data_IF_529782086501
#
_entry.id   IF_529782086501
#
_cell.length_a   1.000
_cell.length_b   1.000
_cell.length_c   1.000
_cell.angle_alpha   90.00
_cell.angle_beta   90.00
_cell.angle_gamma   90.00
#
_symmetry.space_group_name_H-M   'P 1'
#
loop_
_entity.id
_entity.type
_entity.pdbx_description
1 polymer ?
#
# COMPACT_ATOMS: atom_id res chain seq x y z
N UNK A 1 46.55 5.59 13.75
CA UNK A 1 46.45 5.22 12.58
C UNK A 1 47.04 3.93 12.09
N UNK A 2 46.03 2.55 12.23
CA UNK A 2 46.63 0.86 12.08
C UNK A 2 47.53 1.23 10.78
N UNK A 3 49.04 0.67 11.24
CA UNK A 3 49.47 -0.12 9.99
C UNK A 3 48.88 -0.80 9.14
N UNK A 4 48.63 -0.56 8.04
CA UNK A 4 47.98 -1.27 6.82
C UNK A 4 46.54 -1.38 6.30
N UNK A 5 46.07 -0.35 7.54
CA UNK A 5 44.41 0.75 7.41
C UNK A 5 44.30 0.85 5.73
N UNK A 6 43.13 0.26 4.79
CA UNK A 6 42.87 1.07 3.65
C UNK A 6 41.83 2.10 4.13
N UNK A 7 42.19 3.22 4.17
CA UNK A 7 40.89 4.40 4.14
C UNK A 7 40.71 4.97 2.80
N UNK A 8 39.62 5.41 3.10
CA UNK A 8 39.32 6.61 1.40
C UNK A 8 40.03 7.01 0.61
N UNK A 9 41.38 7.44 1.31
CA UNK A 9 42.56 8.36 0.49
C UNK A 9 43.43 6.94 -0.18
N UNK A 10 43.25 5.97 0.20
CA UNK A 10 43.56 4.99 -0.58
C UNK A 10 43.12 4.67 -2.16
N UNK A 11 41.71 5.14 -2.25
CA UNK A 11 41.03 4.36 -3.04
C UNK A 11 40.64 5.11 -4.42
N UNK A 12 41.02 5.21 -5.48
CA UNK A 12 40.18 6.13 -5.84
C UNK A 12 38.48 6.35 -6.50
N UNK A 13 38.34 7.75 -6.53
CA UNK A 13 36.90 7.54 -6.79
C UNK A 13 36.46 6.74 -8.39
N UNK A 14 35.35 6.17 -7.90
CA UNK A 14 34.80 5.06 -8.76
C UNK A 14 35.82 3.75 -9.40
N UNK A 15 36.52 3.47 -8.75
CA UNK A 15 37.58 2.59 -8.56
C UNK A 15 36.57 1.19 -8.41
N UNK A 16 35.99 1.14 -7.62
CA UNK A 16 35.09 -0.10 -7.22
C UNK A 16 33.78 0.03 -8.42
N UNK A 17 33.60 -1.28 -8.34
CA UNK A 17 32.35 -1.62 -9.37
C UNK A 17 32.06 -2.67 -9.23
N UNK A 18 31.32 -3.41 -9.98
CA UNK A 18 30.19 -4.67 -9.50
C UNK A 18 30.95 -5.65 -9.40
N UNK A 19 32.26 -6.15 -9.85
CA UNK A 19 33.74 -7.43 -10.01
C UNK A 19 33.60 -6.88 -8.80
N UNK A 20 34.02 -6.06 -8.25
CA UNK A 20 34.69 -6.51 -7.08
C UNK A 20 33.94 -6.52 -5.56
N UNK A 21 32.30 -6.28 -5.81
CA UNK A 21 31.44 -6.31 -4.90
C UNK A 21 31.19 -7.80 -4.71
N UNK A 22 31.34 -8.76 -3.96
CA UNK A 22 30.81 -10.22 -3.69
C UNK A 22 29.29 -10.11 -3.45
N UNK A 23 28.50 -10.94 -3.64
CA UNK A 23 27.12 -11.14 -3.07
C UNK A 23 26.93 -10.99 -1.86
N UNK A 24 25.65 -10.37 -1.62
CA UNK A 24 25.74 -10.47 0.65
C UNK A 24 26.45 -9.80 1.00
N UNK A 25 27.63 -9.15 0.19
CA UNK A 25 29.06 -8.58 1.30
C UNK A 25 28.08 -7.02 1.80
N UNK A 26 27.31 -6.52 1.60
CA UNK A 26 26.69 -5.20 1.78
C UNK A 26 25.67 -5.37 2.72
N UNK A 27 25.60 -4.88 3.53
CA UNK A 27 24.65 -4.88 4.84
C UNK A 27 23.91 -3.15 5.17
N UNK A 28 23.11 -3.26 5.66
CA UNK A 28 22.56 -1.80 6.05
C UNK A 28 23.43 -0.44 6.65
N UNK A 29 24.22 -1.34 7.32
CA UNK A 29 25.55 -0.03 8.11
C UNK A 29 26.12 0.45 6.96
N UNK A 30 26.22 -0.19 5.84
CA UNK A 30 26.92 0.42 4.81
C UNK A 30 26.10 1.15 3.82
N UNK A 31 24.47 1.02 3.63
CA UNK A 31 23.46 2.03 3.23
C UNK A 31 23.65 3.20 3.73
N UNK A 32 23.53 4.05 3.11
CA UNK A 32 22.90 5.73 3.90
C UNK A 32 21.83 5.97 3.18
N UNK A 33 21.23 6.56 4.45
CA UNK A 33 19.44 6.34 4.74
C UNK A 33 19.27 7.08 3.16
N UNK A 34 18.08 7.29 2.46
CA UNK A 34 17.63 7.64 1.42
C UNK A 34 18.69 7.44 -0.25
N UNK A 35 19.71 6.96 0.16
CA UNK A 35 20.68 6.66 -1.23
C UNK A 35 20.16 5.92 -2.30
N UNK A 36 18.95 4.93 -2.00
CA UNK A 36 18.34 3.64 -2.89
C UNK A 36 16.92 5.00 -3.44
N UNK A 37 16.83 5.16 -4.51
CA UNK A 37 15.99 6.07 -4.95
C UNK A 37 14.80 4.87 -5.40
N UNK A 38 13.40 5.13 -5.69
CA UNK A 38 12.77 4.30 -6.86
C UNK A 38 13.28 3.46 -8.10
N UNK A 39 13.97 4.46 -8.96
CA UNK A 39 14.81 4.12 -10.19
C UNK A 39 15.83 3.38 -9.96
N UNK A 40 15.89 2.77 -8.73
CA UNK A 40 17.12 1.52 -8.22
C UNK A 40 16.68 0.22 -8.20
N UNK A 41 15.32 0.36 -8.08
CA UNK A 41 14.40 -0.80 -7.20
C UNK A 41 14.36 -1.64 -8.88
N UNK A 42 14.50 -2.72 -9.26
CA UNK A 42 14.39 -3.86 -9.97
C UNK A 42 12.89 -4.12 -10.20
N UNK A 43 11.95 -3.83 -10.73
CA UNK A 43 10.26 -4.92 -11.37
C UNK A 43 10.48 -5.98 -10.72
N UNK A 44 9.61 -5.30 -9.42
CA UNK A 44 9.24 -6.60 -8.57
C UNK A 44 10.34 -6.99 -7.28
N UNK A 45 10.89 -5.88 -7.30
CA UNK A 45 11.81 -6.22 -5.69
C UNK A 45 11.52 -5.54 -4.82
N UNK A 46 9.92 -5.17 -4.59
CA UNK A 46 9.36 -4.72 -3.36
C UNK A 46 7.77 -5.60 -3.90
N UNK A 47 7.55 -6.68 -2.50
CA UNK A 47 6.42 -7.35 -2.74
C UNK A 47 5.74 -6.84 -1.79
N UNK A 48 4.24 -7.81 -1.30
CA UNK A 48 4.11 -7.45 0.00
C UNK A 48 4.70 -8.05 1.60
N UNK A 49 5.33 -9.08 1.09
CA UNK A 49 6.35 -9.67 2.40
C UNK A 49 6.94 -8.27 2.90
N UNK A 50 7.68 -7.26 1.88
CA UNK A 50 8.36 -6.43 2.15
C UNK A 50 7.70 -4.89 3.10
N UNK A 51 5.85 -5.01 3.09
CA UNK A 51 5.23 -3.84 3.76
C UNK A 51 4.99 -4.62 4.98
N UNK A 52 4.68 -3.57 6.06
CA UNK A 52 4.52 -3.68 7.12
C UNK A 52 3.32 -2.94 7.32
N UNK A 53 2.52 -3.58 8.09
CA UNK A 53 1.10 -3.66 8.45
C UNK A 53 1.11 -1.74 8.33
N UNK A 54 0.18 -0.95 8.43
CA UNK A 54 -0.33 0.22 8.03
C UNK A 54 0.96 1.13 7.67
N UNK A 55 2.21 0.99 6.47
CA UNK A 55 2.66 1.69 5.47
C UNK A 55 2.19 2.20 4.69
N UNK A 56 1.47 1.73 4.14
CA UNK A 56 0.52 2.00 3.16
C UNK A 56 -0.54 2.50 3.95
N UNK A 57 -1.04 3.71 3.45
CA UNK A 57 -2.20 4.84 4.15
C UNK A 57 -2.61 5.28 3.07
N UNK A 58 -3.53 6.00 2.54
CA UNK A 58 -4.34 6.52 1.81
C UNK A 58 -3.59 7.56 0.64
N UNK A 59 -2.14 8.14 1.08
CA UNK A 59 -2.05 9.48 1.09
C UNK A 59 -0.98 8.77 -0.25
N UNK A 60 -0.43 7.72 -0.23
CA UNK A 60 0.10 6.22 -1.10
C UNK A 60 -0.69 6.52 -2.50
N UNK A 61 -1.55 6.44 -2.18
CA UNK A 61 -3.17 6.04 -3.33
C UNK A 61 -3.14 7.25 -4.02
N UNK A 62 -2.90 7.23 -5.41
CA UNK A 62 -3.06 7.97 -6.17
C UNK A 62 -4.63 8.10 -6.67
N UNK A 63 -5.40 9.28 -7.17
CA UNK A 63 -6.66 8.99 -7.56
C UNK A 63 -7.33 8.24 -8.27
N UNK A 64 -8.09 7.30 -8.66
CA UNK A 64 -8.77 6.48 -9.16
C UNK A 64 -7.90 5.05 -9.22
N UNK A 65 -7.21 5.08 -8.45
CA UNK A 65 -6.04 3.55 -8.44
C UNK A 65 -6.95 2.59 -7.91
N UNK A 66 -7.90 2.72 -7.16
CA UNK A 66 -8.82 1.32 -6.49
C UNK A 66 -9.90 1.41 -7.60
N UNK A 67 -9.67 0.19 -8.62
CA UNK A 67 -10.86 0.18 -8.95
C UNK A 67 -11.90 -1.03 -8.26
N UNK A 68 -12.88 -1.23 -8.77
CA UNK A 68 -13.80 -2.33 -8.41
C UNK A 68 -13.65 -4.08 -8.46
N UNK A 69 -12.20 -4.01 -9.01
CA UNK A 69 -11.61 -5.26 -9.26
C UNK A 69 -10.49 -5.38 -7.76
N UNK A 70 -10.59 -4.46 -7.06
CA UNK A 70 -9.53 -4.55 -6.30
C UNK A 70 -10.25 -4.70 -4.68
N UNK A 71 -11.51 -5.04 -4.90
CA UNK A 71 -12.74 -4.57 -3.47
C UNK A 71 -13.23 -6.04 -3.93
N UNK A 72 -13.28 -6.98 -2.64
CA UNK A 72 -13.98 -7.85 -2.68
C UNK A 72 -15.12 -8.20 -2.67
N UNK A 73 -16.19 -9.10 -2.81
CA UNK A 73 -17.40 -9.56 -2.52
C UNK A 73 -17.58 -9.01 -0.92
N UNK A 74 -18.56 -8.01 -0.78
CA UNK A 74 -18.99 -7.88 0.48
C UNK A 74 -18.03 -7.36 1.48
N UNK A 75 -16.80 -7.26 1.41
CA UNK A 75 -15.92 -6.23 1.57
C UNK A 75 -16.65 -4.30 1.88
N UNK A 76 -16.87 -4.18 1.17
CA UNK A 76 -17.75 -2.98 1.30
C UNK A 76 -19.29 -2.90 1.97
N UNK A 77 -19.29 -3.18 3.35
CA UNK A 77 -20.20 -2.75 4.85
C UNK A 77 -20.98 -1.48 4.77
N UNK A 78 -22.61 -2.16 5.30
CA UNK A 78 -23.30 -0.40 5.74
C UNK A 78 -22.34 0.35 6.64
N UNK A 79 -21.50 0.21 7.80
CA UNK A 79 -20.47 0.68 8.44
C UNK A 79 -19.04 1.69 7.83
N UNK A 80 -19.01 1.17 6.53
CA UNK A 80 -18.26 2.08 5.47
C UNK A 80 -19.02 3.08 5.21
N UNK A 81 -20.39 3.18 4.92
CA UNK A 81 -20.93 4.16 3.88
C UNK A 81 -21.27 5.28 4.76
N UNK A 82 -20.93 6.26 4.21
CA UNK A 82 -21.80 8.02 4.80
C UNK A 82 -23.16 7.99 5.26
N UNK A 83 -23.98 8.32 6.32
CA UNK A 83 -25.25 9.04 6.70
C UNK A 83 -25.85 8.77 5.71
N UNK A 84 -25.49 9.53 4.59
CA UNK A 84 -27.01 10.32 3.60
C UNK A 84 -26.56 9.26 2.59
N UNK A 85 -25.71 8.19 2.88
CA UNK A 85 -25.81 6.71 1.71
C UNK A 85 -26.68 6.21 2.53
N UNK A 86 -27.08 6.18 3.19
CA UNK A 86 -28.16 5.06 4.21
C UNK A 86 -29.43 5.72 4.70
N UNK A 87 -29.76 6.82 3.89
CA UNK A 87 -31.51 7.46 3.72
C UNK A 87 -32.20 6.97 2.94
N UNK A 88 -32.85 6.73 3.35
CA UNK A 88 -34.36 5.95 2.45
C UNK A 88 -34.79 7.08 1.64
N UNK A 89 -34.37 8.37 1.17
CA UNK A 89 -34.16 8.86 -0.16
C UNK A 89 -33.51 8.48 -1.17
N UNK A 90 -32.62 7.59 -0.79
CA UNK A 90 -32.16 7.57 -2.26
C UNK A 90 -32.83 6.05 -2.46
N UNK A 91 -33.63 5.41 -1.66
CA UNK A 91 -34.80 4.11 -2.46
C UNK A 91 -35.47 4.64 -3.52
N UNK A 92 -35.30 4.52 -5.05
CA UNK A 92 -36.14 4.77 -5.85
C UNK A 92 -38.15 4.21 -5.59
N UNK A 93 -38.77 5.25 -5.99
CA UNK A 93 -40.04 5.22 -5.61
C UNK A 93 -40.45 3.54 -6.43
N UNK A 94 -41.36 2.81 -5.27
CA UNK A 94 -41.50 1.57 -5.96
C UNK A 94 -40.48 0.03 -5.81
N UNK A 95 -39.26 0.65 -5.14
CA UNK A 95 -38.03 -0.36 -4.38
C UNK A 95 -38.31 -1.40 -3.62
N UNK A 96 -39.17 -1.14 -2.46
CA UNK A 96 -39.84 -1.71 -1.34
C UNK A 96 -41.00 -2.36 -1.84
N UNK A 97 -41.30 -2.98 -2.00
CA UNK A 97 -42.51 -3.83 -2.57
C UNK A 97 -43.15 -4.75 -1.22
N UNK A 98 -44.40 -5.22 -1.20
CA UNK A 98 -44.96 -5.97 0.00
C UNK A 98 -44.27 -7.32 -0.15
N UNK A 99 -43.51 -8.11 -1.11
CA UNK A 99 -43.45 -9.00 -1.06
C UNK A 99 -41.58 -9.17 -0.15
N UNK A 100 -40.92 -7.70 -0.01
CA UNK A 100 -39.99 -7.69 0.48
C UNK A 100 -40.25 -7.25 2.28
N UNK A 101 -41.32 -7.12 2.77
CA UNK A 101 -41.87 -6.60 4.16
C UNK A 101 -41.91 -8.42 4.93
N UNK A 102 -41.85 -8.69 5.76
CA UNK A 102 -42.44 -9.70 6.75
C UNK A 102 -43.57 -9.17 7.27
N UNK A 103 -44.48 -9.94 6.66
CA UNK A 103 -45.64 -9.84 7.77
C UNK A 103 -45.62 -9.26 9.19
N UNK A 104 -46.46 -8.02 9.59
CA UNK A 104 -47.08 -7.20 10.67
C UNK A 104 -45.50 -6.53 10.63
N UNK A 105 -44.33 -6.57 10.09
CA UNK A 105 -43.46 -5.46 9.77
C UNK A 105 -43.64 -4.13 9.77
N UNK A 106 -44.59 -3.60 9.44
CA UNK A 106 -45.36 -1.91 9.08
C UNK A 106 -46.10 -1.81 10.49
N UNK A 107 -46.20 -0.80 11.39
CA UNK A 107 -46.93 -0.46 12.29
C UNK A 107 -47.69 0.55 11.60
N UNK A 108 -49.17 0.42 11.70
CA UNK A 108 -49.99 1.66 11.35
C UNK A 108 -49.50 3.25 12.15
N UNK A 109 -49.10 3.98 11.88
CA UNK A 109 -49.43 5.76 12.42
C UNK A 109 -50.30 6.23 11.89
#
# INVERSE_FOLDING_TARGET
MNPGSIGGAHIRPLSIGNGHIIPNSISSIQIQEGSISGSKLAKGAVDSQHLSPGSVDGSHLSIDTIEGRHIGHGEIKLAHLAEDARSSDLLPEGSITGEKLAEESVDSI
#
